data_IF_503458508843
#
_entry.id   IF_503458508843
#
_cell.length_a   1.000
_cell.length_b   1.000
_cell.length_c   1.000
_cell.angle_alpha   90.00
_cell.angle_beta   90.00
_cell.angle_gamma   90.00
#
_symmetry.space_group_name_H-M   'P 1'
#
loop_
_entity.id
_entity.type
_entity.pdbx_description
1 polymer ?
#
# COMPACT_ATOMS: atom_id res chain seq x y z
N UNK A 1 -14.78 3.05 -10.94
CA UNK A 1 -14.55 3.41 -9.98
C UNK A 1 -12.95 3.17 -9.95
N UNK A 2 -11.74 3.79 -9.25
CA UNK A 2 -10.33 3.21 -9.79
C UNK A 2 -10.15 2.06 -9.09
N UNK A 3 -9.62 0.98 -9.80
CA UNK A 3 -8.96 -0.48 -9.56
C UNK A 3 -7.75 0.00 -8.33
N UNK A 4 -8.06 -0.96 -7.14
CA UNK A 4 -6.61 -0.48 -6.32
C UNK A 4 -6.07 -2.04 -5.91
N UNK A 5 -4.79 -2.55 -6.21
CA UNK A 5 -4.81 -4.03 -5.76
C UNK A 5 -4.48 -3.94 -4.15
N UNK A 6 -4.88 -5.10 -3.79
CA UNK A 6 -4.69 -5.34 -2.19
C UNK A 6 -4.25 -6.79 -1.97
N UNK A 7 -3.51 -6.65 -1.01
CA UNK A 7 -3.04 -7.83 -0.42
C UNK A 7 -2.25 -7.58 0.87
N UNK A 8 -2.33 -8.85 1.28
CA UNK A 8 -1.43 -8.95 2.89
C UNK A 8 -0.57 -10.73 3.29
N UNK A 9 -0.01 -10.64 4.42
CA UNK A 9 0.07 -11.66 5.06
C UNK A 9 -0.91 -12.39 6.23
N UNK A 10 -0.77 -13.26 6.26
CA UNK A 10 -1.72 -13.77 7.55
C UNK A 10 -2.10 -12.90 8.76
N UNK A 11 -1.49 -11.97 8.90
CA UNK A 11 -1.46 -10.87 9.82
C UNK A 11 -1.77 -9.93 9.66
N UNK A 12 -1.95 -9.19 8.46
CA UNK A 12 -2.62 -8.57 7.94
C UNK A 12 -4.19 -8.65 7.26
N UNK A 13 -4.38 -9.92 7.38
CA UNK A 13 -5.66 -10.28 6.59
C UNK A 13 -7.19 -9.78 7.31
N UNK A 14 -7.06 -9.77 8.52
CA UNK A 14 -8.38 -8.78 9.16
C UNK A 14 -8.56 -7.55 8.43
N UNK A 15 -7.14 -6.78 8.65
CA UNK A 15 -7.34 -5.35 8.20
C UNK A 15 -7.85 -5.62 6.74
N UNK A 16 -6.80 -5.84 6.07
CA UNK A 16 -7.55 -6.37 4.55
C UNK A 16 -8.77 -5.89 3.78
N UNK A 17 -9.70 -7.08 4.91
CA UNK A 17 -10.79 -7.37 4.40
C UNK A 17 -11.87 -5.97 5.16
N UNK A 18 -11.12 -5.44 6.41
CA UNK A 18 -12.11 -4.09 6.59
C UNK A 18 -11.97 -3.05 5.93
N UNK A 19 -10.33 -2.85 5.24
CA UNK A 19 -10.26 -2.17 4.17
C UNK A 19 -11.39 -2.22 2.96
N UNK A 20 -11.29 -3.61 2.46
CA UNK A 20 -11.69 -3.80 1.02
C UNK A 20 -13.66 -3.06 1.50
N UNK A 21 -14.56 -3.87 2.49
CA UNK A 21 -15.62 -3.21 3.07
C UNK A 21 -15.45 -1.90 3.34
N UNK A 22 -14.56 -1.41 3.83
CA UNK A 22 -14.97 0.19 4.26
C UNK A 22 -14.82 0.89 2.72
N UNK A 23 -14.19 1.12 1.74
CA UNK A 23 -13.83 1.47 0.62
C UNK A 23 -14.87 0.73 -0.65
N UNK A 24 -15.85 -0.20 -0.62
CA UNK A 24 -16.31 -0.64 -1.41
C UNK A 24 -16.91 0.13 -2.58
N UNK A 25 -18.21 1.53 -1.73
CA UNK A 25 -18.22 2.08 -2.62
C UNK A 25 -17.63 2.85 -3.53
N UNK A 26 -15.73 3.27 -3.10
CA UNK A 26 -15.03 4.03 -3.22
C UNK A 26 -14.40 3.58 -5.04
N UNK A 27 -13.75 2.31 -4.41
CA UNK A 27 -12.14 1.65 -4.84
C UNK A 27 -13.43 0.52 -5.51
N UNK A 28 -12.62 -0.58 -6.65
CA UNK A 28 -12.73 -1.52 -7.04
C UNK A 28 -11.24 -2.08 -6.34
N UNK A 29 -11.63 -3.22 -5.78
CA UNK A 29 -10.62 -3.98 -5.26
C UNK A 29 -10.18 -5.54 -6.10
N UNK A 30 -8.85 -5.67 -6.71
CA UNK A 30 -8.18 -6.54 -6.81
C UNK A 30 -7.43 -7.54 -5.72
N UNK A 31 -7.75 -8.28 -5.06
CA UNK A 31 -7.37 -8.91 -4.14
C UNK A 31 -6.58 -9.88 -4.26
N UNK A 32 -4.68 -10.02 -4.06
CA UNK A 32 -4.49 -10.73 -4.91
C UNK A 32 -3.81 -11.85 -3.55
N UNK A 33 -4.95 -12.15 -2.46
CA UNK A 33 -4.73 -13.19 -1.38
C UNK A 33 -3.85 -12.30 -0.28
N UNK A 34 -3.49 -13.03 1.03
CA UNK A 34 -4.29 -14.85 1.43
C UNK A 34 -5.38 -14.59 1.09
N UNK A 35 -6.77 -15.64 1.16
CA UNK A 35 -7.92 -15.60 1.40
C UNK A 35 -8.51 -16.28 2.83
N UNK A 36 -7.82 -16.58 3.62
CA UNK A 36 -7.87 -16.74 5.35
C UNK A 36 -6.43 -15.72 6.28
N UNK A 37 -7.09 -15.65 7.42
CA UNK A 37 -5.28 -15.39 8.31
C UNK A 37 -4.97 -16.34 9.18
N UNK A 38 -5.68 -18.11 9.04
CA UNK A 38 -5.26 -19.13 10.15
C UNK A 38 -3.92 -19.51 9.40
N UNK A 39 -3.78 -19.42 7.96
CA UNK A 39 -2.44 -20.20 7.60
C UNK A 39 -1.54 -19.30 7.05
N UNK A 40 -0.57 -19.62 8.07
CA UNK A 40 1.09 -18.60 8.34
C UNK A 40 1.54 -18.55 6.88
N UNK A 41 1.92 -17.56 6.38
CA UNK A 41 2.27 -17.15 5.01
C UNK A 41 3.57 -16.21 5.01
N UNK A 42 4.54 -16.47 4.07
CA UNK A 42 5.82 -15.36 3.76
C UNK A 42 5.01 -14.20 2.91
N UNK A 43 5.08 -13.42 3.82
CA UNK A 43 5.03 -11.94 3.40
C UNK A 43 5.59 -11.40 2.12
N UNK A 44 6.54 -11.51 2.32
CA UNK A 44 7.37 -11.21 0.56
C UNK A 44 7.10 -12.09 -0.77
N UNK A 45 6.04 -13.15 -0.87
CA UNK A 45 5.86 -13.55 -1.47
C UNK A 45 4.35 -12.96 -2.13
N UNK A 46 3.49 -12.09 -1.22
CA UNK A 46 2.29 -11.74 -1.54
C UNK A 46 2.94 -9.86 -1.89
N UNK A 47 4.16 -9.42 -1.15
CA UNK A 47 4.41 -8.05 -1.90
C UNK A 47 4.52 -8.08 -3.37
N UNK A 48 5.69 -9.09 -3.89
CA UNK A 48 6.09 -9.42 -5.04
C UNK A 48 4.86 -9.68 -5.66
N UNK A 49 3.72 -10.45 -6.01
CA UNK A 49 2.23 -10.79 -6.47
C UNK A 49 2.05 -9.38 -6.71
N UNK A 50 1.75 -8.85 -6.18
CA UNK A 50 0.71 -7.25 -5.97
C UNK A 50 2.29 -6.40 -6.54
N UNK A 51 3.25 -6.39 -6.28
CA UNK A 51 4.35 -5.51 -6.97
C UNK A 51 4.49 -5.43 -8.36
N UNK A 52 4.15 -7.10 -9.19
CA UNK A 52 3.99 -7.22 -10.84
C UNK A 52 2.88 -6.45 -11.70
N UNK A 53 1.81 -6.47 -10.75
CA UNK A 53 0.83 -5.91 -10.91
C UNK A 53 0.68 -4.18 -11.15
N UNK A 54 1.16 -3.61 -9.88
CA UNK A 54 1.30 -1.95 -10.24
C UNK A 54 2.27 -1.16 -10.76
N UNK A 55 3.48 -2.59 -10.86
CA UNK A 55 4.16 -2.04 -12.21
C UNK A 55 4.12 -1.90 -13.46
N UNK A 56 2.90 -2.28 -13.68
CA UNK A 56 2.11 -2.53 -15.16
C UNK A 56 1.71 -0.81 -15.99
N UNK A 57 1.65 -0.22 -14.67
CA UNK A 57 0.85 1.08 -15.27
C UNK A 57 1.63 2.40 -14.21
N UNK A 58 1.89 3.14 -14.71
CA UNK A 58 2.11 4.21 -13.45
C UNK A 58 1.12 4.78 -12.59
N UNK A 59 -0.27 4.86 -13.20
CA UNK A 59 -1.29 4.69 -12.69
C UNK A 59 -1.89 4.08 -11.31
N UNK A 60 -1.57 2.46 -11.84
CA UNK A 60 -1.84 1.45 -10.86
C UNK A 60 -1.24 2.05 -9.46
N UNK A 61 -1.99 1.73 -8.22
CA UNK A 61 -1.86 1.43 -6.61
C UNK A 61 -2.08 0.05 -6.48
N UNK A 62 -1.27 0.34 -5.03
CA UNK A 62 -1.36 -0.65 -4.74
C UNK A 62 -1.51 -0.51 -2.82
N UNK A 63 -1.48 -1.48 -2.13
CA UNK A 63 -1.81 -1.37 -0.37
C UNK A 63 -1.89 -2.84 -0.05
N UNK A 64 -0.51 -3.04 0.78
CA UNK A 64 0.63 -4.17 1.68
C UNK A 64 -0.03 -4.01 2.67
N UNK A 65 -1.05 -5.12 3.63
CA UNK A 65 -0.84 -5.21 5.06
C UNK A 65 0.08 -5.94 5.39
N UNK A 66 1.01 -6.18 6.26
CA UNK A 66 1.49 -7.13 7.48
C UNK A 66 1.06 -6.55 8.86
N UNK A 67 1.95 -7.14 9.55
CA UNK A 67 1.96 -6.89 10.93
C UNK A 67 2.14 -5.89 11.50
N UNK A 68 3.66 -4.90 11.03
CA UNK A 68 3.93 -3.58 11.11
C UNK A 68 4.15 -2.83 9.77
N UNK A 69 3.67 -3.57 8.36
CA UNK A 69 4.27 -2.68 7.36
C UNK A 69 5.67 -2.77 7.15
N UNK A 70 6.54 -2.72 7.76
CA UNK A 70 8.01 -2.29 7.47
C UNK A 70 8.51 -3.90 6.45
N UNK A 71 8.33 -5.19 6.80
CA UNK A 71 9.01 -6.02 5.85
C UNK A 71 7.87 -6.09 4.18
N UNK A 72 6.92 -5.61 4.70
CA UNK A 72 6.23 -5.29 3.02
C UNK A 72 6.69 -4.36 2.39
N UNK A 73 7.33 -3.04 3.26
CA UNK A 73 8.14 -2.16 2.20
C UNK A 73 9.38 -2.34 1.85
N UNK A 74 10.10 -3.05 2.30
CA UNK A 74 11.53 -3.99 2.01
C UNK A 74 10.77 -4.51 0.81
N UNK A 75 10.45 -5.69 0.64
CA UNK A 75 10.53 -6.61 -0.04
C UNK A 75 9.74 -5.81 -0.97
N UNK A 76 8.58 -4.72 -1.19
CA UNK A 76 7.93 -3.59 -2.23
C UNK A 76 8.75 -3.23 -3.14
N UNK A 77 9.89 -2.25 -2.55
CA UNK A 77 10.92 -1.65 -3.20
C UNK A 77 12.09 -2.27 -3.45
N UNK A 78 12.19 -3.78 -3.59
CA UNK A 78 13.17 -4.42 -4.48
C UNK A 78 12.13 -4.16 -5.89
N UNK A 79 11.59 -3.88 -6.30
CA UNK A 79 11.16 -3.91 -7.39
C UNK A 79 11.36 -2.48 -8.21
N UNK A 80 11.56 -2.47 -9.69
CA UNK A 80 11.82 -1.06 -10.28
C UNK A 80 10.30 -0.50 -10.81
N UNK A 81 10.13 0.55 -10.27
CA UNK A 81 9.07 1.31 -10.63
C UNK A 81 8.15 1.52 -9.45
N UNK A 82 8.57 0.63 -8.28
CA UNK A 82 7.58 0.47 -7.22
C UNK A 82 8.01 1.46 -6.32
N UNK A 83 7.40 2.54 -5.49
CA UNK A 83 8.00 3.29 -4.14
C UNK A 83 6.66 2.86 -3.40
N UNK A 84 7.27 2.42 -2.20
CA UNK A 84 6.80 1.76 -1.27
C UNK A 84 6.43 2.67 -0.26
N UNK A 85 5.49 3.17 0.44
CA UNK A 85 5.71 4.06 2.34
C UNK A 85 5.03 3.07 2.99
N UNK A 86 5.58 3.23 4.16
CA UNK A 86 5.43 2.55 5.42
C UNK A 86 4.58 3.75 6.11
N UNK A 87 3.60 3.80 6.11
CA UNK A 87 2.32 4.86 6.54
C UNK A 87 1.48 4.47 7.72
N UNK A 88 1.66 5.34 8.86
CA UNK A 88 1.24 5.11 10.25
C UNK A 88 0.94 6.49 10.63
N UNK A 89 0.28 7.62 9.84
CA UNK A 89 -0.23 9.04 10.70
C UNK A 89 -0.47 9.86 8.71
N UNK A 90 -1.64 10.81 9.33
CA UNK A 90 -2.08 11.59 8.00
C UNK A 90 -1.22 11.89 7.53
N UNK A 91 0.32 13.16 8.16
CA UNK A 91 1.29 13.50 8.05
C UNK A 91 1.89 12.40 7.22
N UNK A 92 2.76 11.73 7.66
CA UNK A 92 3.66 10.86 6.72
C UNK A 92 3.48 10.51 5.32
N UNK A 93 1.82 9.84 5.71
CA UNK A 93 1.50 9.44 4.85
C UNK A 93 1.35 10.54 2.95
N UNK A 94 0.49 11.63 4.21
CA UNK A 94 0.63 12.67 3.08
C UNK A 94 1.79 13.30 1.99
N UNK A 95 3.29 13.33 3.16
CA UNK A 95 4.45 13.47 2.25
C UNK A 95 5.15 12.54 1.60
N UNK A 96 4.70 10.80 1.47
CA UNK A 96 4.77 9.73 0.95
C UNK A 96 4.33 10.37 -0.97
N UNK A 97 2.83 10.73 -1.07
CA UNK A 97 2.45 10.84 -2.02
C UNK A 97 3.32 12.50 -2.85
N UNK A 98 3.65 13.68 -1.82
CA UNK A 98 3.58 14.82 -2.36
C UNK A 98 5.09 14.75 -2.94
N UNK A 99 6.25 14.27 -2.20
CA UNK A 99 7.33 13.96 -2.11
C UNK A 99 7.70 12.80 -3.03
N UNK A 100 7.54 11.52 -2.56
CA UNK A 100 8.01 10.94 -3.23
C UNK A 100 7.26 10.05 -4.00
N UNK A 101 5.86 10.61 -4.69
CA UNK A 101 5.09 9.78 -6.10
C UNK A 101 5.09 7.89 -5.40
N UNK A 102 4.89 7.94 -4.25
CA UNK A 102 4.32 6.48 -3.70
C UNK A 102 3.21 6.01 -4.36
N UNK A 103 3.83 4.80 -4.90
CA UNK A 103 2.50 4.06 -6.11
C UNK A 103 2.13 2.77 -4.72
N UNK A 104 2.75 2.61 -3.64
CA UNK A 104 2.29 1.25 -2.65
C UNK A 104 2.53 2.30 -1.63
N UNK A 105 1.14 2.15 -0.61
CA UNK A 105 1.42 2.19 0.81
C UNK A 105 1.01 0.72 1.94
N UNK A 106 1.61 0.35 2.36
CA UNK A 106 2.31 -0.41 3.38
C UNK A 106 1.54 0.60 4.55
N UNK A 107 0.85 -0.91 5.36
CA UNK A 107 0.36 -0.67 6.77
C UNK A 107 0.21 -1.55 7.74
N UNK A 108 0.46 -1.45 8.43
CA UNK A 108 1.02 -2.50 10.16
C UNK A 108 -0.58 -2.42 10.69
N UNK A 109 -0.90 -4.06 10.65
CA UNK A 109 -2.23 -4.37 11.39
C UNK A 109 -2.30 -4.40 13.09
N UNK A 110 -1.01 -4.36 13.38
CA UNK A 110 -0.09 -4.41 14.97
C UNK A 110 -0.05 -3.04 15.46
N UNK A 111 0.47 -2.09 14.48
CA UNK A 111 0.84 -0.80 15.40
C UNK A 111 0.07 0.14 14.76
N UNK A 112 -0.94 0.25 13.95
CA UNK A 112 -2.14 1.58 13.62
C UNK A 112 -2.89 1.06 13.92
N UNK A 113 -4.00 1.76 14.41
CA UNK A 113 -5.13 1.49 14.31
C UNK A 113 -6.20 1.48 13.22
N UNK A 114 -7.21 0.96 13.07
CA UNK A 114 -8.22 0.71 11.68
C UNK A 114 -8.67 2.14 11.23
N UNK A 115 -9.11 2.82 12.14
CA UNK A 115 -9.64 3.74 11.98
C UNK A 115 -8.38 4.80 11.54
N UNK A 116 -6.98 5.03 11.60
CA UNK A 116 -5.58 5.51 11.46
C UNK A 116 -5.48 4.71 9.94
N UNK A 117 -5.98 3.69 10.07
CA UNK A 117 -5.23 3.38 8.56
C UNK A 117 -6.08 3.43 7.39
N UNK A 118 -7.47 3.78 8.03
CA UNK A 118 -8.52 4.38 6.98
C UNK A 118 -8.54 5.66 6.37
N UNK A 119 -7.81 6.47 7.20
CA UNK A 119 -7.74 7.69 7.20
C UNK A 119 -6.34 7.76 6.51
N UNK A 120 -5.28 7.04 6.58
CA UNK A 120 -4.13 7.44 5.29
C UNK A 120 -4.29 6.81 4.08
N UNK A 121 -5.31 5.35 3.96
CA UNK A 121 -5.64 5.15 3.09
C UNK A 121 -6.11 6.32 1.95
N UNK A 122 -7.23 6.88 2.89
CA UNK A 122 -8.11 8.04 2.26
C UNK A 122 -7.14 9.44 1.36
N UNK A 123 -6.29 9.21 2.27
CA UNK A 123 -5.14 10.54 2.01
C UNK A 123 -4.22 10.35 1.07
N UNK A 124 -3.75 8.85 1.13
CA UNK A 124 -3.06 7.98 0.46
C UNK A 124 -3.40 8.33 -1.52
N UNK A 125 -4.83 8.18 -1.52
CA UNK A 125 -5.39 8.20 -2.86
C UNK A 125 -6.05 8.95 -3.24
N UNK A 126 -5.99 10.52 -2.62
CA UNK A 126 -6.56 11.69 -2.54
C UNK A 126 -5.61 12.87 -3.39
N UNK A 127 -4.23 12.45 -2.23
CA UNK A 127 -3.20 13.06 -2.44
C UNK A 127 -2.21 13.37 -3.91
N UNK A 128 -1.92 14.40 -4.58
CA UNK A 128 -1.27 13.98 -5.89
C UNK A 128 0.24 14.54 -5.60
N UNK A 129 1.23 13.92 -6.57
CA UNK A 129 2.36 14.41 -6.74
C UNK A 129 2.96 16.18 -6.52
N UNK A 130 3.29 15.99 -6.46
CA UNK A 130 3.65 17.96 -6.07
C UNK A 130 4.54 18.34 -7.73
N UNK A 131 5.38 17.05 -7.90
CA UNK A 131 6.31 17.18 -8.46
C UNK A 131 7.16 17.94 -8.38
N UNK A 132 7.85 19.53 -9.39
CA UNK A 132 9.17 20.36 -9.38
C UNK A 132 10.14 19.82 -8.58
N UNK A 133 10.76 19.95 -7.73
CA UNK A 133 12.19 19.52 -7.22
C UNK A 133 12.30 17.97 -7.10
N UNK A 134 11.31 17.49 -6.32
CA UNK A 134 10.95 16.08 -6.16
C UNK A 134 11.30 14.73 -7.36
N UNK A 135 10.99 15.80 -8.70
CA UNK A 135 11.21 14.20 -9.76
C UNK A 135 12.31 14.21 -9.96
N UNK A 136 13.52 14.95 -9.94
CA UNK A 136 14.75 15.00 -10.16
C UNK A 136 15.08 13.60 -8.61
N UNK A 137 14.23 14.03 -8.26
CA UNK A 137 15.03 13.18 -6.61
C UNK A 137 14.58 11.57 -6.82
N UNK A 138 13.02 11.48 -7.18
CA UNK A 138 12.82 10.18 -7.74
C UNK A 138 13.37 9.57 -8.40
N UNK A 139 13.64 10.05 -9.48
CA UNK A 139 14.31 9.49 -10.66
C UNK A 139 15.80 9.12 -10.40
N UNK A 140 15.85 9.15 -8.85
CA UNK A 140 17.54 8.38 -9.13
C UNK A 140 17.46 7.23 -7.62
N UNK A 141 16.09 6.89 -7.22
CA UNK A 141 15.73 6.13 -6.64
C UNK A 141 16.18 4.58 -7.46
#
# INVERSE_FOLDING_TARGET
MKTIFISSDHAGFNLKEQIKKNFLKKYKFQDLGPNNSMTSVNYPDYAHKLCKKVSKSSSNMGILVCGSGIGMSMAANRHKKIRAAVCYSLKNTKLSRLHNNANIITLGSRLTKKNTAFRCIEAFMNTKFEGGRHKKRIRKI
#
